data_IF_837432001712
#
_entry.id   IF_837432001712
#
_cell.length_a   1.000
_cell.length_b   1.000
_cell.length_c   1.000
_cell.angle_alpha   90.00
_cell.angle_beta   90.00
_cell.angle_gamma   90.00
#
_symmetry.space_group_name_H-M   'P 1'
#
loop_
_entity.id
_entity.type
_entity.pdbx_description
1 polymer ?
#
# COMPACT_ATOMS: atom_id res chain seq x y z
N UNK A 1 49.74 -27.72 10.69
CA UNK A 1 49.33 -28.95 10.41
C UNK A 1 48.66 -28.78 9.05
N UNK A 2 48.49 -29.37 8.12
CA UNK A 2 47.48 -28.95 7.20
C UNK A 2 46.02 -30.07 6.84
N UNK A 3 44.62 -29.26 7.30
CA UNK A 3 43.40 -30.08 7.46
C UNK A 3 43.25 -30.40 5.90
N UNK A 4 43.67 -31.78 5.51
CA UNK A 4 42.90 -31.83 3.94
C UNK A 4 41.01 -31.41 4.03
N UNK A 5 41.23 -30.64 3.31
CA UNK A 5 39.27 -31.02 3.03
C UNK A 5 39.14 -32.14 2.34
N UNK A 6 38.80 -33.07 3.38
CA UNK A 6 37.90 -34.39 2.65
C UNK A 6 36.68 -34.03 2.51
N UNK A 7 36.34 -34.53 0.87
CA UNK A 7 35.30 -34.28 0.23
C UNK A 7 34.44 -34.97 0.89
N UNK A 8 32.97 -35.03 1.30
CA UNK A 8 31.58 -35.59 2.22
C UNK A 8 31.70 -36.61 1.66
N UNK A 9 31.93 -37.05 0.28
CA UNK A 9 32.09 -38.54 -0.12
C UNK A 9 33.16 -39.00 0.98
N UNK A 10 34.31 -38.73 0.71
CA UNK A 10 35.42 -39.75 1.48
C UNK A 10 34.73 -39.90 2.70
N UNK A 11 34.60 -38.75 3.65
CA UNK A 11 34.02 -39.26 5.21
C UNK A 11 32.84 -39.93 5.25
N UNK A 12 31.97 -40.01 4.34
CA UNK A 12 30.69 -40.83 4.13
C UNK A 12 31.21 -42.40 4.00
N UNK A 13 32.36 -43.14 3.09
CA UNK A 13 33.02 -43.99 2.74
C UNK A 13 33.54 -44.36 3.86
N UNK A 14 34.13 -43.72 4.67
CA UNK A 14 35.53 -44.18 5.73
C UNK A 14 34.35 -44.59 7.01
N UNK A 15 33.21 -43.54 7.11
CA UNK A 15 32.39 -43.61 8.41
C UNK A 15 31.12 -44.98 8.31
N UNK A 16 31.40 -45.29 6.87
CA UNK A 16 30.45 -46.33 6.35
C UNK A 16 28.89 -45.95 6.67
N UNK A 17 28.54 -44.53 6.28
CA UNK A 17 26.97 -44.09 6.43
C UNK A 17 27.18 -43.12 4.82
N UNK A 18 25.64 -42.78 4.40
CA UNK A 18 25.34 -42.23 3.77
C UNK A 18 26.21 -40.76 3.50
N UNK A 19 26.22 -39.86 2.64
CA UNK A 19 26.63 -38.03 2.55
C UNK A 19 25.44 -37.15 3.32
N UNK A 20 24.25 -37.84 3.37
CA UNK A 20 23.13 -37.05 3.34
C UNK A 20 22.79 -37.00 5.15
N UNK A 21 23.32 -38.37 5.67
CA UNK A 21 23.77 -37.87 6.89
C UNK A 21 24.69 -37.22 7.26
N UNK A 22 25.86 -37.33 6.82
CA UNK A 22 26.98 -36.41 6.96
C UNK A 22 26.71 -34.77 6.60
N UNK A 23 25.81 -34.43 5.99
CA UNK A 23 25.34 -33.10 5.61
C UNK A 23 24.32 -32.94 6.87
N UNK A 24 23.47 -33.68 7.17
CA UNK A 24 22.52 -33.30 8.16
C UNK A 24 23.15 -32.91 9.70
N UNK A 25 24.47 -33.59 9.67
CA UNK A 25 24.84 -33.27 11.06
C UNK A 25 26.14 -32.81 10.89
N UNK A 26 26.64 -32.19 9.20
CA UNK A 26 27.29 -31.03 9.23
C UNK A 26 26.65 -29.09 9.19
N UNK A 27 25.61 -29.37 9.83
CA UNK A 27 25.10 -27.95 9.78
C UNK A 27 25.12 -27.65 11.36
N UNK A 28 25.67 -26.34 11.49
CA UNK A 28 25.92 -25.83 12.50
C UNK A 28 24.38 -25.49 13.27
N UNK A 29 23.94 -26.46 14.59
CA UNK A 29 22.97 -25.95 15.28
C UNK A 29 22.98 -24.78 16.13
N UNK A 30 22.00 -23.56 15.89
CA UNK A 30 22.46 -22.79 16.25
C UNK A 30 22.50 -22.87 17.95
N UNK A 31 23.63 -22.59 19.13
CA UNK A 31 23.69 -21.98 20.05
C UNK A 31 25.11 -22.20 20.36
N UNK A 32 26.36 -21.64 19.76
CA UNK A 32 27.55 -21.18 20.22
C UNK A 32 28.23 -20.65 19.23
N UNK A 33 28.99 -19.72 19.36
CA UNK A 33 30.06 -18.56 18.34
C UNK A 33 31.33 -19.76 18.38
N UNK A 34 32.07 -19.90 17.40
CA UNK A 34 33.53 -19.44 16.90
C UNK A 34 33.30 -18.89 15.86
N UNK A 35 34.50 -17.68 16.10
CA UNK A 35 34.79 -16.72 14.95
C UNK A 35 36.18 -17.46 14.77
N UNK A 36 36.44 -17.54 12.71
CA UNK A 36 37.45 -16.21 12.04
C UNK A 36 37.47 -16.73 10.81
N UNK A 37 37.97 -15.83 10.16
CA UNK A 37 38.05 -15.05 8.78
C UNK A 37 38.68 -16.23 7.59
N UNK A 38 38.18 -16.09 6.33
CA UNK A 38 38.72 -15.92 5.10
C UNK A 38 38.62 -17.19 3.79
N UNK A 39 38.35 -16.40 3.10
CA UNK A 39 38.46 -17.55 1.39
C UNK A 39 37.49 -18.14 1.18
N UNK A 40 36.70 -17.96 0.24
CA UNK A 40 36.82 -18.37 -1.15
C UNK A 40 36.30 -19.49 -1.55
N UNK A 41 35.42 -19.34 -2.82
CA UNK A 41 34.97 -20.05 -3.65
C UNK A 41 33.54 -21.09 -3.89
N UNK A 42 33.07 -20.83 -3.89
CA UNK A 42 31.94 -21.10 -5.52
C UNK A 42 31.19 -22.64 -5.55
N UNK A 43 29.75 -23.06 -5.71
CA UNK A 43 29.15 -23.47 -5.83
C UNK A 43 28.17 -24.87 -5.61
N UNK A 44 26.96 -25.04 -5.32
CA UNK A 44 25.84 -25.20 -5.89
C UNK A 44 25.71 -27.13 -6.10
N UNK A 45 24.76 -27.17 -5.81
CA UNK A 45 24.15 -28.91 -6.48
C UNK A 45 23.92 -30.11 -5.64
N UNK A 46 22.38 -30.28 -5.02
CA UNK A 46 21.53 -31.12 -5.86
C UNK A 46 21.38 -32.70 -5.70
N UNK A 47 21.06 -33.50 -5.06
CA UNK A 47 19.87 -34.03 -4.81
C UNK A 47 19.53 -35.56 -5.51
N UNK A 48 18.96 -36.12 -4.49
CA UNK A 48 18.01 -37.48 -5.11
C UNK A 48 18.58 -38.52 -4.46
N UNK A 49 18.24 -39.34 -3.35
CA UNK A 49 17.34 -40.33 -3.74
C UNK A 49 17.92 -41.91 -4.23
N UNK A 50 17.25 -42.65 -3.51
CA UNK A 50 15.98 -43.36 -2.90
C UNK A 50 15.89 -44.97 -2.58
N UNK A 51 15.75 -45.80 -1.34
CA UNK A 51 15.44 -46.88 -1.46
C UNK A 51 14.19 -47.29 -0.43
N UNK A 52 13.31 -47.80 -0.63
CA UNK A 52 11.47 -47.91 0.07
C UNK A 52 11.77 -49.80 0.03
N UNK A 53 10.73 -50.34 1.07
CA UNK A 53 10.54 -50.09 2.60
C UNK A 53 10.46 -51.63 3.52
N UNK A 54 11.14 -51.28 4.76
CA UNK A 54 10.83 -52.57 5.32
C UNK A 54 9.83 -52.38 6.58
N UNK A 55 9.23 -52.99 6.87
CA UNK A 55 7.79 -52.85 7.66
C UNK A 55 8.34 -51.89 9.59
N UNK A 56 8.54 -50.53 9.28
CA UNK A 56 8.05 -50.35 11.00
C UNK A 56 6.63 -49.78 11.22
N UNK A 57 6.95 -50.99 12.56
CA UNK A 57 5.78 -50.23 13.31
C UNK A 57 5.15 -48.74 13.21
N UNK A 58 4.16 -48.35 13.02
CA UNK A 58 4.26 -46.75 12.79
C UNK A 58 4.05 -46.23 14.62
N UNK A 59 5.21 -45.62 14.78
CA UNK A 59 5.44 -45.15 16.04
C UNK A 59 4.58 -43.77 15.46
N UNK A 60 3.92 -43.43 16.54
CA UNK A 60 3.12 -41.74 15.97
C UNK A 60 4.21 -40.70 15.76
N UNK A 61 4.20 -40.93 14.41
CA UNK A 61 4.55 -39.39 13.64
C UNK A 61 4.04 -37.86 14.25
N UNK A 62 4.82 -37.48 15.07
CA UNK A 62 4.34 -36.12 16.02
C UNK A 62 4.49 -35.45 14.96
N UNK A 63 3.54 -35.31 14.07
CA UNK A 63 3.29 -34.36 12.97
C UNK A 63 3.87 -32.89 13.89
N UNK A 64 4.81 -32.38 13.80
CA UNK A 64 5.22 -30.53 14.36
C UNK A 64 4.20 -30.14 13.34
N UNK A 65 2.95 -30.10 13.72
CA UNK A 65 2.13 -28.98 13.00
C UNK A 65 3.06 -27.38 12.98
N UNK A 66 2.82 -27.31 12.17
CA UNK A 66 3.67 -25.88 11.77
C UNK A 66 2.79 -24.70 12.13
N UNK A 67 3.60 -24.09 13.27
CA UNK A 67 2.20 -22.78 14.07
C UNK A 67 2.29 -22.40 12.46
N UNK A 68 1.20 -22.04 11.73
CA UNK A 68 0.72 -21.57 10.87
C UNK A 68 1.28 -19.88 11.65
N UNK A 69 1.52 -18.96 10.93
CA UNK A 69 1.53 -17.68 11.53
C UNK A 69 0.22 -17.09 11.36
N UNK A 70 -0.57 -17.46 12.50
CA UNK A 70 -1.98 -16.62 12.67
C UNK A 70 -1.68 -15.77 12.65
N UNK A 71 -2.45 -14.60 12.10
CA UNK A 71 -2.60 -13.10 12.10
C UNK A 71 -3.67 -13.02 12.84
N UNK A 72 -2.67 -11.99 13.68
CA UNK A 72 -3.33 -11.46 14.70
C UNK A 72 -4.31 -10.02 13.93
N UNK A 73 -5.75 -10.78 13.82
CA UNK A 73 -6.71 -9.66 13.06
C UNK A 73 -6.89 -8.26 13.61
N UNK A 74 -6.56 -8.22 15.36
CA UNK A 74 -6.72 -6.95 16.15
C UNK A 74 -6.09 -5.73 16.00
N UNK A 75 -4.46 -6.29 16.27
CA UNK A 75 -3.40 -5.40 16.21
C UNK A 75 -2.85 -4.53 14.38
N UNK A 76 -3.62 -5.94 13.40
CA UNK A 76 -3.37 -5.31 11.81
C UNK A 76 -4.48 -4.87 11.62
N UNK A 77 -5.65 -4.73 12.40
CA UNK A 77 -6.73 -3.62 11.50
C UNK A 77 -6.34 -2.40 12.72
N UNK A 78 -5.44 -2.49 13.85
CA UNK A 78 -5.64 -1.12 14.44
C UNK A 78 -4.69 -0.37 13.77
N UNK A 79 -3.17 -1.13 12.99
CA UNK A 79 -2.13 -0.73 12.07
C UNK A 79 -2.60 -0.29 11.08
N UNK A 80 -3.37 -0.66 10.29
CA UNK A 80 -4.11 -0.26 9.43
C UNK A 80 -5.36 0.43 9.42
N UNK A 81 -5.96 0.76 10.16
CA UNK A 81 -6.70 2.07 10.45
C UNK A 81 -5.71 3.13 10.32
N UNK A 82 -4.96 3.30 11.34
CA UNK A 82 -4.34 4.77 10.97
C UNK A 82 -3.16 5.16 9.89
N UNK A 83 -3.18 3.76 8.53
CA UNK A 83 -2.12 4.32 7.79
C UNK A 83 -3.24 5.01 6.74
N UNK A 84 -4.95 3.99 7.01
CA UNK A 84 -5.96 4.12 6.54
C UNK A 84 -6.28 6.03 6.66
N UNK A 85 -6.76 6.45 7.89
CA UNK A 85 -6.73 7.32 7.67
C UNK A 85 -5.53 8.70 7.43
N UNK A 86 -4.52 8.23 7.69
CA UNK A 86 -3.33 9.09 7.32
C UNK A 86 -3.33 9.32 5.70
N UNK A 87 -3.79 8.46 4.89
CA UNK A 87 -3.83 8.44 3.51
C UNK A 87 -5.06 8.91 2.81
N UNK A 88 -5.92 9.20 3.81
CA UNK A 88 -7.23 9.55 3.56
C UNK A 88 -7.08 11.54 3.76
N UNK A 89 -7.02 11.76 5.07
CA UNK A 89 -6.23 12.93 5.20
C UNK A 89 -5.23 13.38 3.88
N UNK A 90 -3.80 12.68 3.62
CA UNK A 90 -3.15 13.70 2.83
C UNK A 90 -4.21 13.49 1.12
N UNK A 91 -5.18 13.09 1.12
CA UNK A 91 -5.88 13.24 -0.35
C UNK A 91 -6.79 14.17 -0.05
N UNK A 92 -7.18 14.61 1.28
CA UNK A 92 -8.47 16.02 1.39
C UNK A 92 -7.15 17.27 1.78
N UNK A 93 -5.72 17.04 2.11
CA UNK A 93 -5.41 18.35 2.23
C UNK A 93 -4.33 18.72 1.03
N UNK A 94 -4.78 17.82 -0.15
CA UNK A 94 -4.00 18.01 -1.77
C UNK A 94 -4.64 18.86 -2.01
N UNK A 95 -4.58 20.83 -1.79
CA UNK A 95 -5.04 21.91 -2.33
C UNK A 95 -4.52 22.30 -4.04
N UNK A 96 -2.99 21.75 -4.03
CA UNK A 96 -2.19 22.34 -5.27
C UNK A 96 -2.73 21.71 -6.47
N UNK A 97 -3.12 20.38 -6.36
CA UNK A 97 -3.84 19.79 -7.38
C UNK A 97 -5.01 19.55 -7.16
N UNK A 98 -5.85 19.05 -8.89
CA UNK A 98 -7.38 18.63 -9.15
C UNK A 98 -7.66 17.97 -7.77
N UNK A 99 -9.24 17.72 -6.91
CA UNK A 99 -9.16 17.19 -6.15
C UNK A 99 -9.47 15.98 -6.62
N UNK A 100 -9.07 14.84 -5.60
CA UNK A 100 -9.33 13.56 -6.15
C UNK A 100 -10.49 12.81 -4.76
N UNK A 101 -11.57 11.92 -5.04
CA UNK A 101 -12.31 11.54 -4.73
C UNK A 101 -12.06 10.57 -3.78
N UNK A 102 -11.83 10.68 -2.46
CA UNK A 102 -11.58 9.25 -1.19
C UNK A 102 -12.86 8.50 -1.91
N UNK A 103 -12.35 7.47 -1.93
CA UNK A 103 -13.04 6.12 -1.76
C UNK A 103 -12.12 4.47 -1.51
N UNK A 104 -13.05 3.58 -1.23
CA UNK A 104 -12.04 2.63 -0.44
C UNK A 104 -11.14 2.15 -1.55
N UNK A 105 -11.48 1.74 -2.87
CA UNK A 105 -10.34 1.45 -3.57
C UNK A 105 -9.14 1.85 -4.19
N UNK A 106 -9.81 3.43 -4.09
CA UNK A 106 -8.49 4.69 -4.10
C UNK A 106 -7.60 4.47 -3.29
N UNK A 107 -7.94 4.69 -1.91
CA UNK A 107 -7.20 4.96 -0.87
C UNK A 107 -6.46 3.35 -0.64
N UNK A 108 -6.99 2.05 -0.68
CA UNK A 108 -6.32 1.34 -1.08
C UNK A 108 -5.36 0.52 -1.64
N UNK A 109 -5.60 1.25 -3.30
CA UNK A 109 -4.68 0.81 -4.14
C UNK A 109 -3.55 1.82 -3.89
N UNK A 110 -3.47 3.08 -3.21
CA UNK A 110 -2.29 4.01 -2.60
C UNK A 110 -1.38 3.39 -1.78
N UNK A 111 -2.24 2.73 -0.69
CA UNK A 111 -1.99 1.65 0.02
C UNK A 111 -0.92 0.57 -0.62
N UNK A 112 -1.56 0.42 -1.06
CA UNK A 112 -0.66 -0.99 -2.28
C UNK A 112 -1.16 -2.19 -1.63
N UNK A 113 -2.32 -2.22 -0.82
CA UNK A 113 -3.32 -3.25 -0.01
C UNK A 113 -4.52 -3.73 -0.79
N UNK A 114 -5.08 -3.08 -1.48
CA UNK A 114 -6.50 -3.68 -2.29
C UNK A 114 -6.70 -4.64 -2.20
N UNK A 115 -6.32 -5.74 -2.75
CA UNK A 115 -6.64 -6.99 -2.79
C UNK A 115 -6.66 -7.60 -1.06
N UNK A 116 -6.06 -7.27 -0.45
CA UNK A 116 -5.88 -7.62 0.55
C UNK A 116 -7.03 -6.69 2.19
N UNK A 117 -7.38 -6.17 1.42
CA UNK A 117 -8.24 -5.08 2.15
C UNK A 117 -9.63 -5.44 1.78
N UNK A 118 -10.01 -5.83 0.93
CA UNK A 118 -10.87 -6.55 -0.16
C UNK A 118 -11.49 -7.59 0.25
N UNK A 119 -10.38 -8.28 0.51
CA UNK A 119 -10.75 -10.37 0.95
C UNK A 119 -10.78 -10.32 2.92
N UNK A 120 -10.27 -8.97 2.74
CA UNK A 120 -10.70 -9.22 4.44
C UNK A 120 -10.87 -8.27 5.47
N UNK A 121 -12.41 -7.59 4.24
CA UNK A 121 -12.94 -6.82 5.17
C UNK A 121 -14.04 -6.64 6.57
N UNK A 122 -14.55 -8.12 6.81
CA UNK A 122 -14.97 -8.77 7.66
C UNK A 122 -13.95 -8.98 8.95
N UNK A 123 -13.20 -8.66 8.68
CA UNK A 123 -11.64 -9.04 9.55
C UNK A 123 -11.25 -7.95 10.05
N UNK A 124 -11.70 -6.36 9.52
CA UNK A 124 -11.03 -5.25 9.72
C UNK A 124 -12.03 -4.43 9.89
N UNK A 125 -13.27 -4.41 11.18
CA UNK A 125 -13.93 -3.48 11.26
C UNK A 125 -13.29 -2.33 11.83
N UNK A 126 -12.35 -1.88 12.60
CA UNK A 126 -11.89 -0.37 12.55
C UNK A 126 -11.46 0.36 11.40
N UNK A 127 -10.66 -0.64 10.63
CA UNK A 127 -10.17 0.36 9.53
C UNK A 127 -11.44 0.85 8.62
N UNK A 128 -12.55 -0.31 8.40
CA UNK A 128 -13.39 0.01 7.51
C UNK A 128 -14.41 1.05 8.45
N UNK A 129 -14.60 1.30 9.84
CA UNK A 129 -15.47 2.26 9.98
C UNK A 129 -14.11 3.60 10.22
N UNK A 130 -13.29 3.94 10.39
CA UNK A 130 -12.49 4.75 9.65
C UNK A 130 -12.71 5.41 8.55
N UNK A 131 -12.28 4.26 7.48
CA UNK A 131 -12.63 4.73 6.16
C UNK A 131 -13.85 5.27 6.10
N UNK A 132 -15.25 4.51 6.63
CA UNK A 132 -16.45 4.90 6.27
C UNK A 132 -16.62 7.04 6.54
N UNK A 133 -15.68 7.43 7.54
CA UNK A 133 -15.74 8.78 7.88
C UNK A 133 -15.36 9.17 6.90
N UNK A 134 -14.41 8.95 5.81
CA UNK A 134 -13.97 9.93 4.99
C UNK A 134 -14.29 9.55 3.65
N UNK A 135 -14.82 8.38 3.04
CA UNK A 135 -15.70 8.12 2.27
C UNK A 135 -16.40 8.62 1.56
N UNK A 136 -16.23 9.72 0.61
CA UNK A 136 -17.25 10.66 -0.14
C UNK A 136 -18.30 10.25 -1.10
N UNK A 137 -19.84 10.02 -0.68
CA UNK A 137 -20.52 10.40 -1.90
C UNK A 137 -20.31 11.20 -3.21
N UNK A 138 -20.83 11.12 -4.34
CA UNK A 138 -20.37 11.32 -5.46
C UNK A 138 -20.76 12.76 -5.20
N UNK A 139 -21.94 13.46 -4.42
CA UNK A 139 -22.39 15.02 -4.21
C UNK A 139 -21.47 15.80 -3.27
N UNK A 140 -20.70 14.93 -2.18
CA UNK A 140 -20.22 15.55 -1.77
C UNK A 140 -18.78 15.22 -2.19
N UNK A 141 -18.01 14.66 -2.87
CA UNK A 141 -17.19 15.37 -3.71
C UNK A 141 -17.21 16.31 -5.17
N UNK A 142 -18.54 15.99 -5.65
CA UNK A 142 -18.84 17.39 -6.45
C UNK A 142 -18.65 18.97 -5.76
N UNK A 143 -19.16 18.69 -4.79
CA UNK A 143 -19.58 20.24 -3.80
C UNK A 143 -18.26 20.50 -3.40
N UNK A 144 -17.05 19.59 -2.97
CA UNK A 144 -15.87 19.91 -2.28
C UNK A 144 -14.84 20.21 -3.98
N UNK A 145 -15.20 19.78 -4.91
CA UNK A 145 -14.67 20.12 -6.45
C UNK A 145 -14.81 21.56 -6.87
N UNK A 146 -16.42 21.49 -6.72
CA UNK A 146 -17.27 23.40 -6.99
C UNK A 146 -15.73 24.34 -5.98
N UNK A 147 -15.93 24.00 -4.77
CA UNK A 147 -14.72 24.92 -3.79
C UNK A 147 -13.47 25.07 -4.29
N UNK A 148 -13.04 24.03 -4.89
CA UNK A 148 -11.89 24.14 -5.35
C UNK A 148 -11.47 24.80 -6.86
N UNK A 149 -12.81 24.81 -7.49
CA UNK A 149 -12.62 25.37 -9.15
C UNK A 149 -12.73 27.13 -8.21
N UNK A 150 -13.73 27.24 -7.86
CA UNK A 150 -14.16 28.46 -7.31
C UNK A 150 -12.69 29.57 -6.92
N UNK A 151 -12.03 28.54 -5.87
CA UNK A 151 -10.82 29.21 -5.45
C UNK A 151 -9.39 29.25 -6.18
N UNK A 152 -9.31 28.86 -6.97
CA UNK A 152 -8.92 28.28 -8.51
C UNK A 152 -9.32 29.60 -9.46
N UNK A 153 -10.30 30.03 -9.73
CA UNK A 153 -11.03 30.85 -10.39
C UNK A 153 -10.69 32.71 -10.06
N UNK A 154 -10.66 32.83 -8.51
CA UNK A 154 -10.17 33.86 -8.00
C UNK A 154 -9.20 33.81 -7.27
N UNK A 155 -8.14 32.97 -7.35
CA UNK A 155 -6.71 32.82 -7.29
C UNK A 155 -6.22 33.34 -9.01
N UNK A 156 -6.58 33.14 -9.77
CA UNK A 156 -6.55 33.43 -11.04
C UNK A 156 -6.81 34.74 -11.41
N UNK A 157 -7.56 35.31 -10.94
CA UNK A 157 -8.65 36.83 -11.14
C UNK A 157 -9.46 36.44 -12.01
N UNK A 158 -9.74 35.78 -12.09
CA UNK A 158 -10.81 34.99 -13.44
C UNK A 158 -12.65 35.53 -12.88
N UNK A 159 -13.40 35.43 -13.86
CA UNK A 159 -14.70 36.12 -13.42
C UNK A 159 -15.73 34.52 -13.15
N UNK A 160 -16.24 35.02 -12.05
CA UNK A 160 -16.64 34.28 -11.39
C UNK A 160 -18.33 33.49 -12.07
N UNK A 161 -18.64 32.96 -12.87
CA UNK A 161 -20.01 32.83 -13.28
C UNK A 161 -20.66 31.00 -12.99
N UNK A 162 -21.40 30.36 -12.97
CA UNK A 162 -22.67 29.47 -12.76
C UNK A 162 -21.67 28.76 -14.18
N UNK A 163 -22.42 28.96 -15.22
CA UNK A 163 -21.82 27.80 -16.07
C UNK A 163 -20.11 27.79 -16.41
N UNK A 164 -19.63 28.56 -15.89
CA UNK A 164 -17.95 28.53 -16.21
C UNK A 164 -17.84 27.30 -14.82
N UNK A 165 -18.28 27.38 -13.84
CA UNK A 165 -17.91 26.79 -12.56
C UNK A 165 -18.80 25.28 -12.66
N UNK A 166 -19.71 24.71 -13.77
CA UNK A 166 -20.46 23.73 -13.66
C UNK A 166 -19.54 22.93 -15.00
N UNK A 167 -18.93 23.81 -15.58
CA UNK A 167 -17.88 23.27 -17.13
C UNK A 167 -16.97 22.40 -16.35
N UNK A 168 -16.02 23.72 -15.59
CA UNK A 168 -14.62 23.23 -15.38
C UNK A 168 -14.60 22.22 -13.86
N UNK A 169 -16.09 21.98 -13.39
CA UNK A 169 -16.55 21.08 -11.78
C UNK A 169 -16.51 19.55 -13.52
N UNK A 170 -16.67 19.51 -14.45
CA UNK A 170 -17.67 19.01 -15.34
C UNK A 170 -18.85 18.09 -14.54
N UNK A 171 -19.63 18.97 -14.21
CA UNK A 171 -20.93 18.45 -13.74
C UNK A 171 -21.83 18.23 -15.23
N UNK A 172 -22.85 16.95 -14.95
CA UNK A 172 -23.69 17.27 -16.09
C UNK A 172 -24.80 17.30 -15.35
N UNK A 173 -25.33 17.90 -16.40
CA UNK A 173 -27.41 18.21 -16.19
C UNK A 173 -28.04 17.28 -15.14
N UNK A 174 -28.52 17.92 -13.91
CA UNK A 174 -29.06 16.62 -12.93
C UNK A 174 -28.33 16.87 -11.57
N UNK A 175 -27.68 17.24 -11.84
CA UNK A 175 -26.63 17.17 -10.47
C UNK A 175 -27.55 18.00 -8.88
N UNK A 176 -27.35 17.43 -8.13
CA UNK A 176 -28.23 16.89 -6.68
C UNK A 176 -27.93 18.47 -6.51
N UNK A 177 -29.26 18.83 -5.22
CA UNK A 177 -29.23 19.91 -4.54
C UNK A 177 -28.31 20.58 -4.02
N UNK A 178 -27.69 19.52 -3.41
CA UNK A 178 -26.54 20.00 -1.96
C UNK A 178 -25.07 20.66 -3.39
N UNK A 179 -25.10 20.59 -4.59
CA UNK A 179 -24.46 21.02 -5.57
C UNK A 179 -24.28 22.31 -6.34
N UNK A 180 -25.92 22.50 -6.00
CA UNK A 180 -26.95 23.33 -6.93
C UNK A 180 -26.65 24.56 -5.76
N UNK A 181 -26.55 24.44 -4.25
CA UNK A 181 -26.82 25.12 -3.06
C UNK A 181 -25.57 25.72 -3.35
N UNK A 182 -24.24 24.71 -3.32
CA UNK A 182 -23.01 25.24 -2.86
C UNK A 182 -22.41 26.20 -4.11
N UNK A 183 -23.19 25.82 -5.40
CA UNK A 183 -22.76 27.26 -6.38
C UNK A 183 -23.04 28.14 -6.43
N UNK A 184 -24.23 28.28 -5.76
CA UNK A 184 -25.07 29.59 -5.37
C UNK A 184 -24.76 30.30 -4.51
N UNK A 185 -24.04 29.82 -3.00
CA UNK A 185 -23.56 30.52 -2.16
C UNK A 185 -21.65 30.79 -2.72
N UNK A 186 -21.26 30.17 -3.15
CA UNK A 186 -20.25 30.48 -3.88
C UNK A 186 -20.36 31.62 -4.64
N UNK A 187 -21.27 31.92 -5.44
CA UNK A 187 -21.47 33.06 -6.18
C UNK A 187 -21.86 34.52 -5.28
N UNK A 188 -22.87 33.89 -4.53
CA UNK A 188 -23.40 34.96 -3.62
C UNK A 188 -21.95 35.59 -2.88
N UNK A 189 -21.10 34.55 -1.90
CA UNK A 189 -19.94 35.18 -1.41
C UNK A 189 -19.02 36.08 -2.35
N UNK A 190 -18.90 35.41 -3.79
CA UNK A 190 -18.13 36.42 -4.39
C UNK A 190 -18.66 37.28 -5.12
N UNK A 191 -20.17 37.56 -4.93
CA UNK A 191 -20.78 38.67 -6.07
C UNK A 191 -20.28 40.34 -6.10
N UNK A 192 -19.68 40.20 -4.75
CA UNK A 192 -18.65 41.57 -5.12
C UNK A 192 -17.24 41.59 -5.31
N UNK A 193 -16.76 40.20 -5.87
CA UNK A 193 -15.88 40.42 -6.21
C UNK A 193 -15.64 40.75 -8.12
N UNK A 194 -15.06 41.85 -7.97
CA UNK A 194 -15.16 42.77 -9.33
C UNK A 194 -13.66 41.89 -9.67
N UNK A 195 -13.42 41.69 -10.64
CA UNK A 195 -12.29 41.20 -11.03
C UNK A 195 -10.91 42.42 -11.12
N UNK A 196 -9.92 42.01 -10.92
CA UNK A 196 -9.21 43.10 -10.54
C UNK A 196 -8.93 43.67 -11.98
N UNK A 197 -9.08 45.01 -12.42
CA UNK A 197 -8.72 45.50 -14.06
C UNK A 197 -7.26 45.57 -14.16
N UNK A 198 -7.00 44.79 -15.63
CA UNK A 198 -5.44 44.40 -15.46
C UNK A 198 -4.68 45.76 -15.93
N UNK A 199 -3.61 45.97 -14.66
CA UNK A 199 -2.94 47.06 -14.76
C UNK A 199 -1.82 46.64 -15.75
N UNK A 200 -1.80 47.58 -16.53
CA UNK A 200 -1.18 47.12 -17.73
C UNK A 200 0.31 47.11 -17.42
N UNK A 201 0.74 45.81 -17.49
CA UNK A 201 2.36 45.55 -16.95
C UNK A 201 2.63 43.87 -16.29
N UNK A 202 1.66 43.14 -16.32
CA UNK A 202 2.65 42.14 -15.59
C UNK A 202 1.37 41.02 -16.95
N UNK A 203 3.15 40.69 -17.75
CA UNK A 203 3.01 39.09 -18.58
C UNK A 203 2.51 37.79 -17.38
N UNK A 204 1.82 37.20 -17.54
CA UNK A 204 1.49 35.85 -17.19
C UNK A 204 2.36 34.87 -18.29
N UNK A 205 3.41 34.28 -17.36
CA UNK A 205 4.14 33.08 -17.46
C UNK A 205 3.84 31.58 -18.43
N UNK A 206 2.54 32.01 -18.15
CA UNK A 206 1.52 30.66 -19.19
C UNK A 206 1.71 30.50 -20.68
N UNK A 207 3.35 31.01 -20.83
CA UNK A 207 3.19 30.18 -22.57
C UNK A 207 5.26 30.23 -22.89
N UNK A 208 5.25 28.97 -22.13
CA UNK A 208 6.50 28.02 -22.35
C UNK A 208 6.34 26.63 -22.13
N UNK A 209 5.71 26.07 -23.34
CA UNK A 209 6.05 24.32 -23.18
C UNK A 209 5.27 23.57 -21.74
#
# INVERSE_FOLDING_TARGET
>A
MKQDNLSLRKIAKELGVDTNTVIKYSKPTSSFEIVNQNEAVTKQTNNAKKIKPEERKKSPVNKETGQANRVNWELRDLELSIIVETECKKILADLDNKPTRVTFSRVAKRIGKLNFMQRNKGKLPITMSVLGQYVESVEHFQTRRVKWIVQELVAGNEELKRWRIEKLAGLKPGYGEQVQDEIEKQLKQFAFYAPKPWSEGEITWRQLN
#
